data_IF_139349393264
#
_entry.id   IF_139349393264
#
_cell.length_a   1.000
_cell.length_b   1.000
_cell.length_c   1.000
_cell.angle_alpha   90.00
_cell.angle_beta   90.00
_cell.angle_gamma   90.00
#
_symmetry.space_group_name_H-M   'P 1'
#
loop_
_entity.id
_entity.type
_entity.pdbx_description
1 polymer ?
#
# COMPACT_ATOMS: atom_id res chain seq x y z
N UNK A 1 5.15 8.33 7.10
CA UNK A 1 5.16 9.50 6.03
C UNK A 1 4.95 9.12 4.72
N UNK A 2 6.85 8.88 4.84
CA UNK A 2 7.50 9.06 3.23
C UNK A 2 7.06 7.43 2.65
N UNK A 3 6.72 6.53 3.55
CA UNK A 3 5.88 5.68 2.65
C UNK A 3 4.59 5.17 2.29
N UNK A 4 4.11 5.95 3.59
CA UNK A 4 2.20 6.05 3.07
C UNK A 4 2.02 7.23 2.26
N UNK A 5 2.65 8.09 1.70
CA UNK A 5 2.15 8.57 0.74
C UNK A 5 2.38 7.85 -1.15
N UNK A 6 3.49 7.29 -0.94
CA UNK A 6 4.00 6.31 -2.50
C UNK A 6 2.42 5.52 -2.49
N UNK A 7 2.28 4.58 -1.17
CA UNK A 7 1.09 3.96 -1.39
C UNK A 7 -0.11 4.70 -1.79
N UNK A 8 -0.71 5.44 -0.92
CA UNK A 8 -1.61 6.47 -1.27
C UNK A 8 -1.66 6.93 -2.54
N UNK A 9 -0.64 7.16 -3.12
CA UNK A 9 -0.72 7.63 -4.41
C UNK A 9 -0.87 6.55 -5.52
N UNK A 10 -0.54 5.17 -5.33
CA UNK A 10 -0.57 3.96 -6.20
C UNK A 10 -2.12 3.45 -5.96
N UNK A 11 -2.50 3.12 -5.03
CA UNK A 11 -4.13 2.81 -4.27
C UNK A 11 -4.81 3.98 -5.24
N UNK A 12 -4.69 5.02 -4.87
CA UNK A 12 -5.41 6.08 -5.82
C UNK A 12 -5.37 6.10 -7.00
N UNK A 13 -4.43 5.64 -7.62
CA UNK A 13 -4.89 5.57 -9.36
C UNK A 13 -5.08 4.23 -9.89
N UNK A 14 -4.66 3.08 -8.86
CA UNK A 14 -5.50 1.89 -9.16
C UNK A 14 -6.90 1.37 -8.66
N UNK A 15 -7.42 2.02 -7.52
CA UNK A 15 -9.00 1.82 -6.85
C UNK A 15 -8.91 0.88 -6.60
N UNK A 16 -8.65 -0.44 -6.95
CA UNK A 16 -8.02 -1.87 -6.21
C UNK A 16 -6.83 -2.37 -7.00
N UNK A 17 -6.22 -3.18 -5.98
CA UNK A 17 -5.06 -3.79 -6.10
C UNK A 17 -4.39 -4.55 -4.75
N UNK A 18 -3.90 -5.47 -6.07
CA UNK A 18 -2.81 -6.48 -4.97
C UNK A 18 -1.93 -6.15 -3.94
N UNK A 19 -2.02 -6.68 -2.81
CA UNK A 19 -1.24 -6.89 -1.54
C UNK A 19 0.12 -6.80 -1.81
N UNK A 20 0.49 -7.96 -2.55
CA UNK A 20 1.87 -8.37 -2.80
C UNK A 20 2.52 -7.40 -3.64
N UNK A 21 1.60 -6.94 -5.02
CA UNK A 21 1.90 -6.02 -6.29
C UNK A 21 2.20 -4.71 -5.71
N UNK A 22 1.24 -4.25 -4.92
CA UNK A 22 1.41 -2.95 -4.17
C UNK A 22 2.65 -2.95 -3.47
N UNK A 23 3.40 -3.63 -2.82
CA UNK A 23 4.51 -3.76 -1.86
C UNK A 23 5.77 -3.71 -2.84
N UNK A 24 5.16 -4.50 -4.10
CA UNK A 24 6.34 -4.55 -4.95
C UNK A 24 6.68 -3.08 -5.90
N UNK A 25 5.48 -2.62 -6.15
CA UNK A 25 5.09 -1.02 -6.80
C UNK A 25 6.47 -0.40 -5.75
N UNK A 26 5.98 -0.33 -4.29
CA UNK A 26 6.02 0.96 -3.78
C UNK A 26 7.66 0.54 -3.44
N UNK A 27 8.25 -0.57 -3.69
CA UNK A 27 9.55 -0.56 -3.26
C UNK A 27 10.15 -0.16 -4.75
N UNK A 28 10.13 -0.45 -5.95
CA UNK A 28 10.61 0.42 -7.09
C UNK A 28 10.49 1.60 -7.16
N UNK A 29 9.15 2.14 -6.63
CA UNK A 29 9.12 3.67 -6.77
C UNK A 29 10.14 4.09 -5.84
N UNK A 30 10.41 3.44 -4.26
CA UNK A 30 11.59 3.55 -3.72
C UNK A 30 13.12 4.13 -3.33
N UNK A 31 13.81 2.57 -4.37
CA UNK A 31 14.57 2.15 -4.12
C UNK A 31 15.69 2.81 -4.76
N UNK A 32 15.43 4.13 -5.66
CA UNK A 32 16.20 4.91 -5.88
C UNK A 32 16.44 5.80 -4.96
N UNK A 33 16.09 5.98 -3.97
CA UNK A 33 16.31 6.89 -2.15
C UNK A 33 17.01 5.95 -1.48
N UNK A 34 16.21 5.05 -1.38
CA UNK A 34 16.50 3.83 -0.43
C UNK A 34 15.91 2.67 -0.13
N UNK A 35 16.34 1.54 0.07
CA UNK A 35 16.12 0.33 -0.17
C UNK A 35 14.83 0.12 1.45
N UNK A 36 13.60 -0.21 1.05
CA UNK A 36 12.33 0.23 2.56
C UNK A 36 12.84 -1.65 2.95
N UNK A 37 12.34 -1.87 4.10
CA UNK A 37 12.48 -3.29 4.20
C UNK A 37 10.69 -3.54 4.53
N UNK A 38 10.07 -4.68 3.77
CA UNK A 38 9.04 -5.29 3.72
C UNK A 38 8.35 -5.15 4.95
N UNK A 39 9.35 -5.45 5.92
CA UNK A 39 7.72 -5.15 7.24
C UNK A 39 7.56 -3.45 7.36
N UNK A 40 8.27 -2.85 7.21
CA UNK A 40 8.06 -1.64 7.08
C UNK A 40 6.69 -1.16 6.33
N UNK A 41 6.58 -1.50 5.17
CA UNK A 41 5.61 -1.21 4.50
C UNK A 41 4.31 -2.00 4.35
N UNK A 42 4.74 -3.11 5.01
CA UNK A 42 3.29 -4.17 5.70
C UNK A 42 2.34 -3.33 6.71
N UNK A 43 3.60 -2.52 7.64
CA UNK A 43 2.97 -2.06 8.84
C UNK A 43 2.80 -0.25 8.71
N UNK A 44 2.73 0.02 7.41
CA UNK A 44 2.26 1.24 6.42
C UNK A 44 0.93 1.37 5.79
N UNK A 45 0.90 -0.12 5.12
CA UNK A 45 -0.56 -0.58 4.92
C UNK A 45 -1.67 -0.79 6.34
N UNK A 46 -0.88 -1.16 7.19
CA UNK A 46 -1.70 -1.44 8.15
C UNK A 46 -2.65 -0.48 8.63
N UNK A 47 -1.61 0.65 8.82
CA UNK A 47 -2.01 2.31 9.54
C UNK A 47 -2.80 2.59 8.30
N UNK A 48 -2.93 2.40 7.11
CA UNK A 48 -3.80 3.06 6.83
C UNK A 48 -5.20 2.30 6.24
N UNK A 49 -5.28 0.98 6.63
CA UNK A 49 -6.58 0.49 6.75
C UNK A 49 -6.97 0.81 8.02
N UNK A 50 -6.51 1.16 9.43
CA UNK A 50 -6.98 1.85 10.66
C UNK A 50 -7.55 3.28 10.64
N UNK A 51 -6.90 3.87 9.53
CA UNK A 51 -7.61 5.19 9.30
C UNK A 51 -8.29 4.88 7.88
N UNK A 52 -9.01 4.17 7.41
CA UNK A 52 -10.27 4.25 6.59
C UNK A 52 -9.87 4.31 5.27
N UNK A 53 -8.27 5.06 4.84
CA UNK A 53 -7.94 5.42 3.67
C UNK A 53 -7.76 3.93 2.96
N UNK A 54 -7.77 2.40 3.57
CA UNK A 54 -7.63 1.73 2.24
C UNK A 54 -8.55 0.22 3.08
N UNK A 55 -9.27 -0.73 2.50
CA UNK A 55 -9.68 -1.73 3.46
C UNK A 55 -9.46 -3.16 2.65
N UNK A 56 -9.12 -4.28 3.35
CA UNK A 56 -9.13 -5.67 2.37
C UNK A 56 -10.67 -6.06 1.86
N UNK A 57 -10.78 -6.44 0.60
CA UNK A 57 -11.35 -6.91 0.12
C UNK A 57 -11.85 -7.97 0.89
N UNK A 58 -13.77 -8.65 1.34
CA UNK A 58 -14.15 -9.60 2.36
C UNK A 58 -14.23 -10.86 1.47
N UNK A 59 -13.93 -10.73 0.13
CA UNK A 59 -14.12 -11.87 -0.43
C UNK A 59 -12.34 -12.42 -0.92
N UNK A 60 -11.62 -11.71 -1.18
CA UNK A 60 -9.99 -12.10 -1.99
C UNK A 60 -9.40 -11.10 -0.58
N UNK A 61 -9.16 -11.76 0.68
CA UNK A 61 -7.71 -11.11 1.57
C UNK A 61 -6.56 -10.21 0.90
N UNK A 62 -6.22 -10.64 -0.45
CA UNK A 62 -5.02 -10.27 -0.88
C UNK A 62 -5.47 -9.00 -1.87
N UNK A 63 -6.38 -8.84 -1.93
CA UNK A 63 -7.16 -7.64 -2.50
C UNK A 63 -7.46 -6.26 -1.54
N UNK A 64 -6.85 -5.22 -2.35
CA UNK A 64 -6.77 -3.87 -1.25
C UNK A 64 -7.93 -2.94 -2.29
N UNK A 65 -9.06 -2.27 -1.67
CA UNK A 65 -9.46 -1.28 -2.18
C UNK A 65 -9.27 0.44 -1.43
N UNK A 66 -9.14 1.30 -2.32
CA UNK A 66 -9.22 2.51 -2.17
C UNK A 66 -10.13 3.45 -1.28
N UNK A 67 -10.23 4.08 -0.48
CA UNK A 67 -11.52 4.41 -0.07
C UNK A 67 -11.91 6.15 -0.03
N UNK A 68 -10.75 6.94 -0.20
CA UNK A 68 -11.38 8.74 -0.29
C UNK A 68 -10.21 9.33 -1.47
#
# INVERSE_FOLDING_TARGET
>A
MVIQAPIVRIMKDRETFKHELLIQEVIKQLSSRFEPKISVIEGCIDILIEKECLQRNPKETDVLFYLG
#
